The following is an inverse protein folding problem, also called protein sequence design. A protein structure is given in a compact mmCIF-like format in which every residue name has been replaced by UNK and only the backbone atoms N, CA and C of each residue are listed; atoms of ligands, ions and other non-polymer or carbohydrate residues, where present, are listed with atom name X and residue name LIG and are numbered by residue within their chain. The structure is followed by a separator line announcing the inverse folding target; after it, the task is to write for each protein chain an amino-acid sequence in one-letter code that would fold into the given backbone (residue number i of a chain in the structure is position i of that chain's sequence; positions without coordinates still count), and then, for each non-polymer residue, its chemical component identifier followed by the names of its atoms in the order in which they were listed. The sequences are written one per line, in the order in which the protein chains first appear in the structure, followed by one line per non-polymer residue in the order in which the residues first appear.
data_IF_290508359235
#
_entry.id   IF_290508359235
#
_cell.length_a   1.000
_cell.length_b   1.000
_cell.length_c   1.000
_cell.angle_alpha   90.00
_cell.angle_beta   90.00
_cell.angle_gamma   90.00
#
_symmetry.space_group_name_H-M   'P 1'
#
loop_
_entity.id
_entity.type
_entity.pdbx_description
1 polymer ?
#
# COMPACT_ATOMS: atom_id res chain seq x y z
N UNK A 1 10.98 27.01 1.70
CA UNK A 1 9.81 26.03 2.28
C UNK A 1 8.85 25.60 0.85
N UNK A 2 8.90 24.98 -0.36
CA UNK A 2 8.01 25.15 -1.78
C UNK A 2 6.93 23.79 -1.36
N UNK A 3 5.63 23.65 -1.76
CA UNK A 3 4.64 23.45 -0.99
C UNK A 3 3.68 23.41 -2.34
N UNK A 4 2.76 22.74 -2.77
CA UNK A 4 1.51 22.62 -3.07
C UNK A 4 -0.30 22.87 -1.96
N UNK A 5 -0.49 24.11 -2.34
CA UNK A 5 -1.79 24.15 -1.50
C UNK A 5 -2.65 23.80 -2.90
N UNK A 6 -4.62 23.05 -2.27
CA UNK A 6 -4.89 22.40 -3.04
C UNK A 6 -5.64 23.21 -4.13
N UNK A 7 -5.07 24.47 -5.12
CA UNK A 7 -5.13 24.17 -6.52
C UNK A 7 -4.22 24.10 -7.49
N UNK A 8 -3.06 23.37 -7.59
CA UNK A 8 -1.61 23.08 -8.63
C UNK A 8 -0.86 24.25 -9.08
N UNK A 9 -1.23 25.33 -7.72
CA UNK A 9 -0.41 26.63 -7.72
C UNK A 9 1.06 26.44 -7.23
N UNK A 10 2.26 27.14 -8.00
CA UNK A 10 3.34 26.49 -7.17
C UNK A 10 3.48 27.95 -6.19
N UNK A 11 3.03 27.64 -4.77
CA UNK A 11 3.65 28.09 -3.50
C UNK A 11 5.17 28.56 -3.08
N UNK A 12 5.46 29.83 -3.55
CA UNK A 12 6.82 30.03 -2.91
C UNK A 12 6.76 30.85 -2.00
N UNK A 13 6.98 30.52 -0.27
CA UNK A 13 7.23 30.88 0.47
C UNK A 13 8.99 31.59 0.58
N UNK A 14 8.37 33.29 0.60
CA UNK A 14 10.03 34.18 0.87
C UNK A 14 9.75 34.83 1.80
N UNK A 15 10.95 35.16 1.71
CA UNK A 15 11.36 36.32 2.93
C UNK A 15 10.74 37.80 2.40
N UNK A 16 10.73 38.57 3.12
CA UNK A 16 10.01 40.49 2.84
C UNK A 16 10.89 40.82 1.94
N UNK A 17 11.78 40.73 2.25
CA UNK A 17 13.00 41.41 0.89
C UNK A 17 12.67 40.81 -0.42
N UNK A 18 12.72 39.60 -0.37
CA UNK A 18 12.16 39.13 -2.40
C UNK A 18 10.94 39.07 -2.31
N UNK A 19 9.87 39.19 -1.11
CA UNK A 19 8.66 39.57 -1.42
C UNK A 19 7.92 41.05 -2.03
N UNK A 20 8.75 41.75 -1.79
CA UNK A 20 9.03 43.20 -2.13
C UNK A 20 9.30 43.18 -3.21
N UNK A 21 10.40 42.69 -3.90
CA UNK A 21 10.92 42.54 -5.10
C UNK A 21 9.88 41.75 -6.32
N UNK A 22 9.54 40.73 -5.61
CA UNK A 22 8.57 39.68 -6.45
C UNK A 22 7.35 40.57 -7.02
N UNK A 23 6.36 41.19 -6.20
CA UNK A 23 5.33 41.93 -6.08
C UNK A 23 5.08 43.28 -6.88
N UNK A 24 7.02 43.59 -7.28
CA UNK A 24 6.44 44.83 -8.59
C UNK A 24 6.47 44.00 -9.91
N UNK A 25 7.03 42.93 -9.96
CA UNK A 25 6.38 42.36 -11.75
C UNK A 25 5.38 41.68 -11.41
N UNK A 26 4.86 40.77 -10.55
CA UNK A 26 3.41 40.11 -10.79
C UNK A 26 2.74 40.55 -10.20
N UNK A 27 1.77 40.68 -11.57
CA UNK A 27 0.36 41.29 -11.66
C UNK A 27 -0.67 41.46 -10.25
N UNK A 28 -1.18 42.53 -10.16
CA UNK A 28 -1.87 42.94 -9.43
C UNK A 28 -3.18 42.13 -8.47
N UNK A 29 -3.39 41.25 -8.35
CA UNK A 29 -4.32 39.93 -7.62
C UNK A 29 -3.47 39.50 -6.55
N UNK A 30 -3.24 40.61 -5.99
CA UNK A 30 -3.07 40.90 -4.39
C UNK A 30 -4.04 39.48 -3.48
N UNK A 31 -3.65 38.43 -3.20
CA UNK A 31 -4.64 38.03 -1.98
C UNK A 31 -4.09 37.94 -0.52
N UNK A 32 -4.84 38.65 0.12
CA UNK A 32 -4.07 38.80 1.71
C UNK A 32 -4.98 37.68 2.58
N UNK A 33 -4.03 36.70 2.70
CA UNK A 33 -4.62 35.48 3.82
C UNK A 33 -3.82 35.86 5.21
N UNK A 34 -4.84 36.33 6.27
CA UNK A 34 -4.70 36.79 7.54
C UNK A 34 -4.94 34.96 8.43
N UNK A 35 -3.56 34.87 8.65
CA UNK A 35 -4.00 34.09 9.95
C UNK A 35 -3.90 34.47 11.53
N UNK A 36 -4.67 33.86 12.29
CA UNK A 36 -4.83 33.73 13.61
C UNK A 36 -4.90 32.58 14.73
N UNK A 37 -3.71 32.85 15.02
CA UNK A 37 -3.18 31.65 15.83
C UNK A 37 -3.91 32.07 17.52
N UNK A 38 -4.83 31.06 17.82
CA UNK A 38 -5.47 31.00 18.98
C UNK A 38 -4.56 30.50 20.26
N UNK A 39 -4.19 31.37 21.03
CA UNK A 39 -3.34 31.06 22.18
C UNK A 39 -3.74 29.43 23.21
N UNK A 40 -5.40 29.53 22.87
CA UNK A 40 -5.90 28.21 23.76
C UNK A 40 -6.77 27.81 22.40
N UNK A 41 -7.19 26.34 22.24
CA UNK A 41 -8.27 26.11 21.38
C UNK A 41 -9.63 25.29 22.04
N UNK A 42 -9.41 25.51 23.21
CA UNK A 42 -10.94 26.02 23.87
C UNK A 42 -12.03 27.26 23.29
N UNK A 43 -13.25 26.55 22.90
CA UNK A 43 -14.40 27.05 22.14
C UNK A 43 -14.30 27.51 20.80
N UNK A 44 -12.85 27.13 19.81
CA UNK A 44 -12.85 27.48 18.73
C UNK A 44 -13.78 27.23 18.00
N UNK A 45 -14.72 26.73 18.19
CA UNK A 45 -15.88 26.32 17.07
C UNK A 45 -17.27 27.30 17.40
N UNK A 46 -17.29 27.90 18.62
CA UNK A 46 -18.07 28.90 18.98
C UNK A 46 -17.74 30.39 18.16
N UNK A 47 -15.90 30.62 17.91
CA UNK A 47 -15.66 31.44 17.47
C UNK A 47 -15.70 31.36 15.84
N UNK A 48 -15.54 30.36 15.44
CA UNK A 48 -15.53 30.16 14.18
C UNK A 48 -17.15 30.29 13.77
N UNK A 49 -18.21 29.81 14.07
CA UNK A 49 -19.25 29.96 13.76
C UNK A 49 -19.59 31.58 14.05
N UNK A 50 -19.24 32.31 15.32
CA UNK A 50 -19.74 33.50 15.73
C UNK A 50 -18.96 34.31 14.22
N UNK A 51 -17.71 34.41 13.90
CA UNK A 51 -16.97 35.13 12.60
C UNK A 51 -18.28 34.72 11.31
N UNK A 52 -18.02 33.16 11.38
CA UNK A 52 -18.95 33.35 10.03
C UNK A 52 -20.36 33.64 9.58
N UNK A 53 -21.17 33.65 10.75
CA UNK A 53 -22.22 34.49 10.80
C UNK A 53 -22.33 35.88 10.96
N UNK A 54 -21.33 36.77 11.16
CA UNK A 54 -21.12 38.17 11.76
C UNK A 54 -20.44 38.72 10.28
N UNK A 55 -19.66 38.54 9.67
CA UNK A 55 -18.53 38.49 8.70
C UNK A 55 -18.70 37.94 7.22
N UNK A 56 -18.38 38.89 6.38
CA UNK A 56 -18.47 38.30 5.20
C UNK A 56 -16.84 37.28 4.75
N UNK A 57 -16.27 36.81 5.41
CA UNK A 57 -15.08 36.27 5.46
C UNK A 57 -15.02 35.08 4.77
N UNK A 58 -14.48 34.66 4.29
CA UNK A 58 -13.58 32.89 3.76
C UNK A 58 -12.97 32.74 4.76
N UNK A 59 -13.69 32.11 5.91
CA UNK A 59 -12.48 31.47 6.97
C UNK A 59 -12.66 29.88 6.80
N UNK A 60 -11.09 29.15 7.13
CA UNK A 60 -10.97 28.17 6.55
C UNK A 60 -10.39 28.10 8.51
N UNK A 61 -10.84 26.84 8.96
CA UNK A 61 -11.09 26.31 10.35
C UNK A 61 -11.14 24.81 10.38
N UNK A 62 -9.85 24.79 11.46
CA UNK A 62 -9.33 22.72 11.38
C UNK A 62 -11.22 22.33 12.01
N UNK A 63 -11.24 23.32 12.53
CA UNK A 63 -12.86 22.74 13.39
C UNK A 63 -13.72 22.39 12.07
N UNK A 64 -13.45 22.27 11.05
CA UNK A 64 -14.35 22.11 9.65
C UNK A 64 -13.85 20.39 9.10
N UNK A 65 -13.31 20.26 9.95
CA UNK A 65 -13.21 18.53 9.56
C UNK A 65 -14.42 17.76 9.61
N UNK A 66 -15.41 17.91 8.58
CA UNK A 66 -16.15 16.73 8.51
C UNK A 66 -15.91 15.23 8.17
N UNK A 67 -15.82 14.86 8.73
CA UNK A 67 -16.01 13.10 8.94
C UNK A 67 -16.62 12.30 7.25
N UNK A 68 -17.50 12.75 7.08
CA UNK A 68 -18.53 12.49 5.63
C UNK A 68 -17.31 13.18 4.51
N UNK A 69 -16.80 13.87 4.29
CA UNK A 69 -16.27 14.51 3.29
C UNK A 69 -14.88 13.59 2.50
N UNK A 70 -14.64 12.08 3.50
CA UNK A 70 -14.07 11.16 3.05
C UNK A 70 -14.54 9.86 2.92
N UNK A 71 -15.55 9.93 2.70
CA UNK A 71 -16.39 8.95 2.55
C UNK A 71 -16.23 7.95 1.14
N UNK A 72 -15.71 8.83 0.18
CA UNK A 72 -15.43 8.14 -1.09
C UNK A 72 -14.24 7.55 -1.24
N UNK A 73 -12.87 8.46 -0.31
CA UNK A 73 -11.55 7.70 0.14
C UNK A 73 -11.61 6.41 1.02
N UNK A 74 -12.82 6.65 1.89
CA UNK A 74 -12.70 5.37 2.88
C UNK A 74 -13.28 4.25 2.26
N UNK A 75 -14.46 4.47 0.95
CA UNK A 75 -14.61 3.05 -0.20
C UNK A 75 -14.07 2.81 -0.71
N UNK A 76 -13.11 3.64 -0.99
CA UNK A 76 -11.42 3.24 -2.48
C UNK A 76 -10.55 2.03 -0.96
N UNK A 77 -10.20 2.62 -0.45
CA UNK A 77 -9.88 1.85 0.91
C UNK A 77 -10.26 0.79 1.00
N UNK A 78 -11.48 -0.20 1.54
CA UNK A 78 -12.17 -0.55 1.65
C UNK A 78 -12.18 -1.68 0.25
N UNK A 79 -12.44 -0.91 -0.94
CA UNK A 79 -12.18 -1.75 -2.40
C UNK A 79 -11.15 -2.62 -2.29
N UNK A 80 -10.18 -1.33 -2.22
CA UNK A 80 -8.60 -2.09 -2.47
C UNK A 80 -8.31 -2.89 -1.61
N UNK A 81 -8.60 -3.09 -0.39
CA UNK A 81 -8.18 -3.74 0.56
C UNK A 81 -9.03 -5.72 0.83
N UNK A 82 -10.41 -5.01 0.14
CA UNK A 82 -11.22 -6.56 -0.42
C UNK A 82 -10.70 -7.40 -1.30
N UNK A 83 -10.37 -6.60 -2.35
CA UNK A 83 -9.74 -7.29 -3.62
C UNK A 83 -8.23 -7.82 -3.87
N UNK A 84 -7.45 -6.79 -2.79
CA UNK A 84 -5.87 -7.33 -2.51
C UNK A 84 -6.43 -8.89 -1.85
N UNK A 85 -6.95 -9.07 -1.00
CA UNK A 85 -7.48 -9.73 0.18
C UNK A 85 -8.07 -11.29 -0.93
N UNK A 86 -9.14 -10.93 -1.62
CA UNK A 86 -9.25 -12.07 -2.96
C UNK A 86 -8.04 -12.55 -3.90
N UNK A 87 -7.39 -11.46 -4.32
CA UNK A 87 -6.24 -11.92 -5.36
C UNK A 87 -4.87 -12.93 -4.51
N UNK A 88 -5.27 -12.27 -2.89
CA UNK A 88 -3.53 -13.33 -2.47
C UNK A 88 -4.57 -14.77 -2.47
N UNK A 89 -5.76 -14.83 -1.77
CA UNK A 89 -6.53 -16.26 -1.98
C UNK A 89 -6.75 -16.83 -3.29
N UNK A 90 -6.15 -15.98 -4.49
CA UNK A 90 -6.94 -16.49 -6.00
C UNK A 90 -5.24 -16.95 -6.19
N UNK A 91 -4.21 -16.41 -6.08
CA UNK A 91 -3.20 -16.55 -6.79
C UNK A 91 -2.53 -17.72 -5.36
N UNK A 92 -2.86 -17.65 -4.60
CA UNK A 92 -2.60 -19.30 -3.84
C UNK A 92 -3.25 -20.06 -3.93
N UNK A 93 -4.37 -20.46 -4.21
CA UNK A 93 -5.38 -21.36 -5.17
C UNK A 93 -5.21 -21.94 -6.38
N UNK A 94 -4.39 -20.69 -6.97
CA UNK A 94 -4.39 -21.17 -8.21
C UNK A 94 -2.71 -22.03 -8.21
N UNK A 95 -1.78 -21.65 -7.23
CA UNK A 95 -0.60 -22.30 -7.28
C UNK A 95 -0.69 -23.51 -6.69
N UNK A 96 -1.41 -23.59 -5.80
CA UNK A 96 -2.23 -24.80 -5.03
C UNK A 96 -2.54 -25.83 -5.71
N UNK A 97 -3.67 -25.54 -6.67
CA UNK A 97 -4.14 -26.85 -8.00
C UNK A 97 -2.88 -26.92 -8.61
N UNK A 98 -2.22 -26.19 -9.19
CA UNK A 98 -1.01 -26.58 -10.46
C UNK A 98 0.05 -27.27 -9.67
N UNK A 99 0.67 -26.68 -8.58
CA UNK A 99 1.49 -28.05 -7.92
C UNK A 99 0.67 -29.64 -7.98
N UNK A 100 -0.58 -29.82 -7.29
CA UNK A 100 -1.00 -30.81 -6.95
C UNK A 100 -1.45 -31.41 -8.52
N UNK A 101 -1.57 -30.65 -9.56
CA UNK A 101 -2.33 -31.53 -10.68
C UNK A 101 -0.93 -31.79 -11.31
N UNK A 102 0.37 -31.10 -10.71
CA UNK A 102 1.77 -31.82 -11.51
C UNK A 102 2.32 -32.74 -10.72
N UNK A 103 1.48 -32.62 -9.52
CA UNK A 103 1.84 -34.40 -8.33
C UNK A 103 1.80 -35.50 -8.96
N UNK A 104 0.39 -35.53 -9.97
CA UNK A 104 -0.18 -36.84 -10.69
C UNK A 104 0.49 -37.30 -11.48
N UNK A 105 1.28 -36.60 -12.28
CA UNK A 105 2.08 -36.50 -13.00
C UNK A 105 3.83 -37.19 -12.62
N UNK A 106 4.00 -36.68 -12.00
CA UNK A 106 5.50 -36.54 -11.35
C UNK A 106 5.09 -38.29 -10.44
N UNK A 107 4.03 -38.57 -9.80
CA UNK A 107 4.06 -39.87 -8.90
C UNK A 107 4.78 -40.92 -10.25
N UNK A 108 4.68 -41.39 -10.85
CA UNK A 108 5.05 -42.52 -11.59
C UNK A 108 6.93 -42.07 -11.46
N UNK A 109 7.45 -41.39 -11.83
CA UNK A 109 8.69 -40.59 -11.80
C UNK A 109 9.44 -40.69 -10.21
N UNK A 110 8.47 -40.46 -9.41
CA UNK A 110 8.93 -40.34 -8.01
C UNK A 110 9.14 -42.25 -7.41
N UNK A 111 8.13 -42.79 -8.21
CA UNK A 111 8.12 -44.33 -7.40
C UNK A 111 9.12 -45.29 -8.57
N UNK A 112 9.62 -45.06 -9.51
CA UNK A 112 10.73 -45.33 -10.27
C UNK A 112 11.91 -45.03 -9.55
N UNK A 113 11.99 -43.93 -8.71
CA UNK A 113 12.97 -43.77 -8.56
C UNK A 113 13.01 -44.51 -6.72
N UNK A 114 12.16 -44.74 -6.13
CA UNK A 114 11.62 -45.59 -5.03
C UNK A 114 12.60 -47.00 -5.69
N UNK A 115 12.13 -47.70 -6.22
CA UNK A 115 12.14 -48.68 -6.87
C UNK A 115 13.89 -49.01 -7.12
N UNK A 116 14.67 -48.30 -7.70
CA UNK A 116 16.33 -48.13 -7.57
C UNK A 116 16.93 -47.56 -6.35
N UNK A 117 16.37 -47.44 -5.12
CA UNK A 117 16.78 -47.48 -3.95
C UNK A 117 17.18 -45.65 -3.57
N UNK A 118 16.46 -45.03 -4.14
CA UNK A 118 16.17 -43.72 -3.52
C UNK A 118 15.85 -43.33 -2.40
N UNK A 119 16.68 -42.71 -1.43
CA UNK A 119 16.10 -42.73 0.20
C UNK A 119 14.78 -41.35 -0.04
N UNK A 120 13.68 -41.76 0.52
CA UNK A 120 12.55 -40.74 0.73
C UNK A 120 12.91 -39.25 0.89
N UNK A 121 13.72 -39.62 2.10
CA UNK A 121 13.63 -37.67 1.96
C UNK A 121 14.79 -37.28 1.05
N UNK A 122 15.24 -37.67 -0.21
CA UNK A 122 16.40 -36.85 -1.28
C UNK A 122 15.19 -36.66 -2.34
N UNK A 123 14.25 -37.54 -2.36
CA UNK A 123 12.90 -37.33 -3.09
C UNK A 123 11.78 -36.08 -2.25
N UNK A 124 11.76 -36.18 -0.85
CA UNK A 124 11.18 -34.95 -0.53
C UNK A 124 11.69 -33.64 -0.41
N UNK A 125 12.88 -33.69 -0.43
CA UNK A 125 13.92 -32.21 -0.38
C UNK A 125 13.96 -32.03 -1.82
N UNK A 126 13.72 -32.79 -3.17
CA UNK A 126 13.67 -32.26 -4.53
C UNK A 126 12.10 -31.85 -4.73
N UNK A 127 11.25 -32.29 -4.10
CA UNK A 127 9.53 -31.55 -4.12
C UNK A 127 9.79 -30.48 -3.66
N UNK A 128 10.08 -30.02 -2.32
CA UNK A 128 10.24 -29.22 -1.31
C UNK A 128 10.93 -27.83 -2.60
N UNK A 129 12.20 -28.05 -3.06
CA UNK A 129 12.78 -27.28 -4.04
C UNK A 129 11.96 -26.96 -5.28
N UNK A 130 11.76 -28.14 -5.89
CA UNK A 130 11.02 -27.93 -7.23
C UNK A 130 9.45 -26.44 -6.83
N UNK A 131 8.79 -27.40 -5.69
CA UNK A 131 7.35 -26.35 -5.63
C UNK A 131 7.94 -24.88 -5.25
N UNK A 132 9.49 -24.35 -4.26
CA UNK A 132 9.90 -23.46 -4.19
C UNK A 132 9.66 -22.45 -5.19
N UNK A 133 10.77 -22.78 -6.16
CA UNK A 133 11.57 -22.86 -7.34
C UNK A 133 9.52 -21.52 -7.79
N UNK A 134 8.56 -22.87 -7.78
CA UNK A 134 7.41 -22.33 -8.66
C UNK A 134 6.91 -21.23 -8.01
N UNK A 135 6.86 -21.02 -6.72
CA UNK A 135 6.45 -20.07 -5.46
C UNK A 135 7.31 -18.80 -5.73
N UNK A 136 8.54 -18.66 -5.92
CA UNK A 136 9.32 -17.50 -5.92
C UNK A 136 9.15 -16.47 -6.91
N UNK A 137 8.21 -17.01 -8.09
CA UNK A 137 8.17 -16.13 -9.22
C UNK A 137 7.19 -15.27 -8.60
N UNK A 138 6.18 -15.44 -8.40
CA UNK A 138 4.52 -14.91 -7.77
C UNK A 138 5.18 -13.65 -6.44
N UNK A 139 6.29 -14.25 -5.63
CA UNK A 139 6.63 -13.94 -4.88
C UNK A 139 7.43 -12.88 -4.86
N UNK A 140 8.38 -13.11 -5.97
CA UNK A 140 9.31 -11.31 -6.45
C UNK A 140 8.59 -10.48 -7.27
N UNK A 141 7.66 -11.03 -8.15
CA UNK A 141 6.94 -9.64 -8.44
C UNK A 141 6.44 -9.24 -7.53
N UNK A 142 5.57 -9.47 -6.17
CA UNK A 142 4.92 -9.21 -5.41
C UNK A 142 5.26 -8.43 -4.61
N UNK A 143 6.88 -8.75 -4.13
CA UNK A 143 7.98 -7.86 -3.42
C UNK A 143 8.04 -6.37 -4.42
N UNK A 144 8.36 -6.86 -5.96
CA UNK A 144 8.98 -6.22 -6.23
C UNK A 144 7.76 -5.04 -6.86
N UNK A 145 6.39 -5.09 -7.31
CA UNK A 145 5.09 -4.44 -7.03
C UNK A 145 4.82 -3.42 -5.75
N UNK A 146 5.13 -4.07 -4.61
CA UNK A 146 5.02 -3.64 -3.71
C UNK A 146 5.85 -2.36 -3.49
N UNK A 147 7.52 -2.48 -3.08
CA UNK A 147 8.33 -1.17 -3.71
C UNK A 147 7.68 -0.19 -4.65
N UNK A 148 7.61 -0.72 -5.82
CA UNK A 148 7.19 0.50 -6.53
C UNK A 148 5.88 1.50 -5.90
N UNK A 149 5.19 0.23 -5.72
CA UNK A 149 4.16 1.27 -5.04
C UNK A 149 4.44 1.95 -3.51
N UNK A 150 5.01 1.69 -3.19
CA UNK A 150 6.25 2.42 -1.93
C UNK A 150 6.29 3.28 -2.42
N UNK A 151 7.57 3.41 -2.96
CA UNK A 151 7.83 4.70 -3.93
C UNK A 151 7.11 5.61 -4.33
N UNK A 152 5.60 5.36 -5.17
CA UNK A 152 5.38 6.22 -5.90
C UNK A 152 3.72 7.19 -4.38
N UNK A 153 3.69 6.15 -3.23
CA UNK A 153 2.72 6.38 -1.97
C UNK A 153 3.79 7.62 -1.71
N UNK A 154 5.18 7.45 -1.41
CA UNK A 154 6.06 8.57 -0.95
C UNK A 154 6.65 9.73 -1.94
N UNK A 155 6.50 9.95 -2.96
CA UNK A 155 6.75 10.83 -3.88
C UNK A 155 4.74 11.66 -4.28
N UNK A 156 3.93 11.04 -4.17
CA UNK A 156 2.55 11.52 -4.22
C UNK A 156 2.31 12.16 -3.28
N UNK A 157 2.73 11.45 -2.02
CA UNK A 157 1.93 12.30 -0.55
C UNK A 157 3.22 13.14 0.20
N UNK A 158 4.31 12.54 -0.35
CA UNK A 158 5.74 12.95 0.74
C UNK A 158 5.66 12.76 1.59
N UNK A 159 5.16 11.86 2.21
CA UNK A 159 5.04 10.98 3.49
C UNK A 159 5.94 9.25 3.26
N UNK A 160 6.79 9.23 4.15
CA UNK A 160 7.15 7.93 4.30
C UNK A 160 6.49 6.44 4.43
N UNK A 161 6.63 6.00 3.31
CA UNK A 161 5.63 4.72 3.26
C UNK A 161 6.50 3.38 3.55
N UNK A 162 7.66 3.78 4.38
CA UNK A 162 8.68 2.27 4.52
C UNK A 162 7.51 1.20 5.70
N UNK A 163 7.39 2.05 6.42
CA UNK A 163 6.63 1.24 7.30
C UNK A 163 4.91 0.42 6.63
N UNK A 164 4.42 1.05 5.83
CA UNK A 164 3.23 0.40 5.62
C UNK A 164 4.03 -0.47 4.22
N UNK A 165 4.50 -0.48 3.45
CA UNK A 165 5.43 -1.43 2.44
C UNK A 165 6.14 -1.95 2.94
N UNK A 166 6.32 -2.06 4.09
CA UNK A 166 7.48 -3.33 4.80
C UNK A 166 5.85 -4.36 5.43
N UNK A 167 5.18 -3.77 5.74
CA UNK A 167 4.15 -4.52 6.33
C UNK A 167 3.25 -5.41 5.35
N UNK A 168 2.92 -4.76 4.10
CA UNK A 168 1.99 -5.31 3.31
C UNK A 168 3.47 -6.37 2.74
N UNK A 169 4.48 -6.10 2.67
CA UNK A 169 5.41 -7.60 1.62
C UNK A 169 5.59 -8.30 3.32
N UNK A 170 5.16 -8.37 4.12
CA UNK A 170 5.39 -9.20 5.57
C UNK A 170 3.83 -10.28 5.40
N UNK A 171 2.97 -9.35 5.23
CA UNK A 171 1.55 -9.71 5.40
C UNK A 171 1.74 -10.73 4.29
N UNK A 172 1.90 -10.10 3.02
CA UNK A 172 1.51 -11.11 1.65
C UNK A 172 2.98 -12.36 2.40
N UNK A 173 3.82 -12.32 2.59
CA UNK A 173 4.90 -13.55 2.65
C UNK A 173 4.35 -14.35 3.94
N UNK A 174 3.74 -13.87 4.90
CA UNK A 174 3.02 -14.86 5.96
C UNK A 174 1.80 -15.55 4.92
N UNK A 175 0.83 -15.19 4.40
CA UNK A 175 0.07 -16.00 3.63
C UNK A 175 0.18 -16.96 2.63
N UNK A 176 1.66 -16.40 2.02
CA UNK A 176 1.78 -16.78 0.59
C UNK A 176 2.86 -18.44 1.09
N UNK A 177 3.33 -18.15 2.49
CA UNK A 177 4.09 -18.89 2.99
C UNK A 177 3.41 -20.34 3.54
N UNK A 178 1.96 -19.78 3.76
CA UNK A 178 1.69 -20.80 4.41
C UNK A 178 0.93 -22.00 3.31
N UNK A 179 0.34 -21.01 2.12
CA UNK A 179 -0.04 -21.86 1.01
C UNK A 179 1.27 -22.81 0.32
N UNK A 180 2.72 -22.54 0.51
CA UNK A 180 3.68 -23.27 -0.07
C UNK A 180 3.60 -24.23 0.97
N UNK A 181 3.63 -24.15 2.20
CA UNK A 181 3.69 -25.70 3.37
C UNK A 181 2.79 -26.08 2.70
N UNK A 182 1.33 -26.02 2.47
CA UNK A 182 0.05 -26.92 2.36
C UNK A 182 0.17 -27.61 0.98
N UNK A 183 0.59 -26.87 -0.14
CA UNK A 183 1.22 -27.36 -1.16
C UNK A 183 2.04 -28.18 -1.14
N UNK A 184 3.35 -27.89 -0.53
CA UNK A 184 3.97 -29.25 -0.34
C UNK A 184 3.96 -30.44 0.39
N UNK A 185 2.98 -30.42 1.67
CA UNK A 185 2.98 -31.40 2.41
C UNK A 185 2.24 -32.16 0.92
N UNK A 186 0.92 -31.70 0.65
CA UNK A 186 -0.24 -32.62 0.08
C UNK A 186 0.61 -33.05 -1.59
N UNK A 187 1.59 -32.48 -1.60
CA UNK A 187 1.87 -33.06 -2.99
C UNK A 187 3.23 -34.09 -2.25
N UNK A 188 3.34 -33.76 -1.60
CA UNK A 188 4.88 -35.12 -0.54
C UNK A 188 3.43 -36.30 -0.70
N UNK A 189 2.40 -36.15 -0.22
CA UNK A 189 0.95 -37.08 0.38
C UNK A 189 0.54 -37.76 -0.46
N UNK A 190 0.64 -37.26 -2.32
CA UNK A 190 0.06 -37.44 -3.66
C UNK A 190 0.96 -38.45 -4.03
N UNK A 191 2.50 -38.11 -3.92
CA UNK A 191 3.48 -38.86 -4.70
C UNK A 191 3.77 -39.53 -3.52
N UNK A 192 3.73 -40.15 -2.74
CA UNK A 192 3.58 -41.18 -1.75
C UNK A 192 2.92 -42.24 -2.29
#
# INVERSE_FOLDING_TARGET
MFGLFKENKITLAVNNSAYNELSKTIGKDKFNITTITLKNFDNTKEIVSYIRNNSDIDLYSVNEFNPNDYGFINAIYFIGLFLALVFVISVGSIMYFKCISDASKDKRRFDILRRIGTNQKYINKAIYKQIGIFFMIPALVSITHSIVAGYAITDLFNQNSILLTSTTIVSFLAIYLIYYILTARKYISLTK
#
